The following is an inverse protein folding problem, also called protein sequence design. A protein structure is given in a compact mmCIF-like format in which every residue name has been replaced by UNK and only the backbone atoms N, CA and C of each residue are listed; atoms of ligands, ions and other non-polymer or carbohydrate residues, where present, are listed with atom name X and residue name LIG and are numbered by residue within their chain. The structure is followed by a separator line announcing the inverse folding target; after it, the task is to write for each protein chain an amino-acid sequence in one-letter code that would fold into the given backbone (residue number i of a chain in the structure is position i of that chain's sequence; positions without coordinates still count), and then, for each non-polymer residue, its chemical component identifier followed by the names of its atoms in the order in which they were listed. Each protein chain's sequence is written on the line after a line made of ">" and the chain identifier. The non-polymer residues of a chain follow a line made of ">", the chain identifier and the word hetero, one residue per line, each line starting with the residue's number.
data_IF_399994578128
#
_entry.id   IF_399994578128
#
_cell.length_a   1.000
_cell.length_b   1.000
_cell.length_c   1.000
_cell.angle_alpha   90.00
_cell.angle_beta   90.00
_cell.angle_gamma   90.00
#
_symmetry.space_group_name_H-M   'P 1'
#
loop_
_entity.id
_entity.type
_entity.pdbx_description
1 polymer ?
#
# COMPACT_ATOMS: atom_id res chain seq x y z
N UNK A 1 6.42 -5.96 -10.76
CA UNK A 1 6.77 -6.11 -9.58
C UNK A 1 6.42 -7.60 -9.53
N UNK A 2 7.29 -8.58 -8.70
CA UNK A 2 7.01 -10.58 -8.67
C UNK A 2 6.51 -10.65 -7.06
N UNK A 3 5.62 -11.02 -7.28
CA UNK A 3 4.66 -11.50 -5.57
C UNK A 3 6.19 -12.31 -5.11
N UNK A 4 6.55 -11.86 -4.09
CA UNK A 4 6.78 -12.65 -3.39
C UNK A 4 5.89 -13.42 -2.77
N UNK A 5 6.40 -14.90 -2.59
CA UNK A 5 5.29 -15.70 -2.07
C UNK A 5 5.53 -16.12 -0.18
N UNK A 6 4.68 -14.79 0.14
CA UNK A 6 4.23 -13.98 1.35
C UNK A 6 2.67 -14.40 1.35
N UNK A 7 2.09 -15.29 2.19
CA UNK A 7 0.64 -15.37 2.44
C UNK A 7 -0.07 -13.59 2.86
N UNK A 8 -1.01 -13.17 2.28
CA UNK A 8 -1.04 -12.23 2.27
C UNK A 8 -2.73 -11.76 3.09
N UNK A 9 -3.38 -10.97 3.98
CA UNK A 9 -4.27 -10.77 4.57
C UNK A 9 -4.90 -9.55 4.30
N UNK A 10 -6.30 -9.65 3.90
CA UNK A 10 -7.30 -8.49 3.54
C UNK A 10 -7.26 -7.58 4.72
N UNK A 11 -7.11 -6.37 4.39
CA UNK A 11 -6.91 -5.19 5.67
C UNK A 11 -7.73 -4.52 5.29
N UNK A 12 -9.09 -4.14 6.67
CA UNK A 12 -10.28 -3.76 6.74
C UNK A 12 -10.69 -3.17 7.94
N UNK A 13 -11.77 -2.13 7.50
CA UNK A 13 -11.84 -1.10 8.81
C UNK A 13 -11.93 -1.72 10.31
N UNK A 14 -11.90 -3.31 10.16
CA UNK A 14 -11.99 -3.83 11.41
C UNK A 14 -10.24 -4.04 11.71
N UNK A 15 -9.31 -3.81 11.32
CA UNK A 15 -7.83 -4.55 11.35
C UNK A 15 -7.17 -3.33 11.83
N UNK A 16 -7.68 -1.90 12.37
CA UNK A 16 -6.36 -0.89 12.50
C UNK A 16 -5.35 -0.94 13.92
N UNK A 17 -4.47 -0.38 13.53
CA UNK A 17 -3.38 -0.72 14.07
C UNK A 17 -3.13 0.36 15.15
N UNK A 18 -4.30 1.02 15.78
CA UNK A 18 -4.42 2.57 16.15
C UNK A 18 -2.96 3.59 16.10
N UNK A 19 -2.56 3.35 15.12
CA UNK A 19 -1.32 4.35 14.38
C UNK A 19 -1.62 5.22 13.34
N UNK A 20 -0.89 6.08 12.99
CA UNK A 20 -0.57 7.44 12.00
C UNK A 20 -1.46 6.57 10.66
N UNK A 21 -0.72 5.17 10.06
CA UNK A 21 -1.36 4.67 9.07
C UNK A 21 -2.72 4.36 8.68
N UNK A 22 -3.53 3.99 9.93
CA UNK A 22 -5.18 3.85 9.61
C UNK A 22 -5.16 5.27 9.37
N UNK A 23 -4.73 6.53 9.50
CA UNK A 23 -5.56 7.94 8.97
C UNK A 23 -5.19 7.60 7.39
N UNK A 24 -3.65 7.25 7.44
CA UNK A 24 -3.36 7.10 6.05
C UNK A 24 -4.06 6.17 4.62
N UNK A 25 -4.56 4.91 5.28
CA UNK A 25 -5.87 4.19 4.35
C UNK A 25 -7.26 4.81 4.55
N UNK A 26 -7.62 5.59 5.77
CA UNK A 26 -9.06 6.05 5.77
C UNK A 26 -8.92 7.37 4.71
N UNK A 27 -7.43 7.95 4.80
CA UNK A 27 -7.77 9.12 3.61
C UNK A 27 -7.97 8.91 1.99
N UNK A 28 -6.62 8.13 1.62
CA UNK A 28 -6.80 7.41 0.47
C UNK A 28 -7.85 5.89 0.01
N UNK A 29 -8.53 5.56 1.26
CA UNK A 29 -9.88 5.15 0.52
C UNK A 29 -10.94 6.22 0.19
N UNK A 30 -10.92 7.92 0.88
CA UNK A 30 -12.16 8.16 0.20
C UNK A 30 -11.64 8.80 -1.07
N UNK A 31 -10.22 9.10 -1.48
CA UNK A 31 -9.82 9.51 -2.58
C UNK A 31 -9.41 8.77 -3.90
N UNK A 32 -9.56 7.12 -3.59
CA UNK A 32 -9.44 5.98 -4.24
C UNK A 32 -10.59 4.82 -4.37
N UNK A 33 -11.42 5.15 -4.77
CA UNK A 33 -13.04 4.25 -4.72
C UNK A 33 -12.43 3.21 -4.77
N UNK A 34 -12.63 2.03 -4.62
CA UNK A 34 -12.38 0.65 -4.82
C UNK A 34 -11.11 0.22 -4.44
N UNK A 35 -10.54 0.87 -3.39
CA UNK A 35 -8.99 0.53 -2.83
C UNK A 35 -9.31 -0.93 -1.93
N UNK A 36 -8.62 -2.12 -2.39
CA UNK A 36 -8.00 -2.73 -2.01
C UNK A 36 -7.01 -2.47 -1.12
N UNK A 37 -6.70 -2.85 0.59
CA UNK A 37 -5.46 -3.04 1.03
C UNK A 37 -5.43 -4.45 1.73
N UNK A 38 -4.44 -5.27 1.66
CA UNK A 38 -3.89 -6.47 2.17
C UNK A 38 -2.22 -5.41 2.82
N UNK A 39 -2.29 -6.94 4.00
CA UNK A 39 -1.41 -6.41 4.89
C UNK A 39 -0.56 -7.80 4.89
N UNK A 40 0.84 -7.96 4.77
CA UNK A 40 1.93 -9.19 4.83
C UNK A 40 1.29 -9.86 5.97
N UNK A 41 1.21 -11.25 6.15
CA UNK A 41 1.20 -12.53 7.09
C UNK A 41 2.41 -12.83 6.96
N UNK A 42 3.19 -13.00 8.19
CA UNK A 42 4.33 -13.04 8.87
C UNK A 42 4.24 -14.42 9.85
N UNK A 43 4.81 -15.43 9.68
CA UNK A 43 4.60 -16.81 10.37
C UNK A 43 5.46 -17.08 11.49
N UNK A 44 6.68 -16.00 11.97
CA UNK A 44 7.41 -16.00 12.92
C UNK A 44 7.19 -14.99 13.99
N UNK A 45 7.37 -14.69 15.32
CA UNK A 45 7.39 -14.09 16.21
C UNK A 45 8.50 -13.18 15.77
N UNK A 46 8.26 -11.78 15.59
CA UNK A 46 9.78 -10.87 15.19
C UNK A 46 10.13 -10.73 14.07
N UNK A 47 9.29 -11.24 12.83
CA UNK A 47 9.01 -11.25 11.51
C UNK A 47 7.93 -9.53 10.98
N UNK A 48 8.60 -8.48 10.64
CA UNK A 48 7.91 -7.19 10.64
C UNK A 48 6.64 -7.60 9.87
N UNK A 49 5.79 -7.35 9.90
CA UNK A 49 3.81 -7.42 9.77
C UNK A 49 3.27 -6.35 8.95
N UNK A 50 4.22 -4.53 9.20
CA UNK A 50 3.85 -3.47 9.02
C UNK A 50 4.04 -3.12 7.69
N UNK A 51 3.74 -4.29 6.69
CA UNK A 51 4.04 -4.07 4.96
C UNK A 51 2.74 -4.29 4.95
N UNK A 52 2.13 -3.07 3.78
CA UNK A 52 1.07 -3.25 3.27
C UNK A 52 0.86 -3.11 1.73
N UNK A 53 0.28 -3.92 0.77
CA UNK A 53 -0.07 -3.82 -0.52
C UNK A 53 -1.47 -3.45 -0.53
N UNK A 54 -1.41 -2.09 -1.87
CA UNK A 54 -2.60 -1.36 -2.08
C UNK A 54 -2.91 -1.60 -3.31
N UNK A 55 -3.82 -1.57 -3.84
CA UNK A 55 -4.60 -1.61 -5.24
C UNK A 55 -5.89 -1.53 -5.40
N UNK A 56 -6.21 -2.37 -6.59
CA UNK A 56 -7.84 -2.75 -6.32
C UNK A 56 -8.48 -4.25 -6.63
N UNK A 57 -9.41 -4.32 -7.18
CA UNK A 57 -9.65 -5.64 -7.52
C UNK A 57 -8.77 -6.52 -8.48
N UNK A 58 -8.02 -5.97 -9.21
CA UNK A 58 -8.00 -6.80 -10.60
C UNK A 58 -6.43 -6.33 -10.31
N UNK A 59 -5.24 -5.93 -9.45
CA UNK A 59 -3.51 -5.61 -9.39
C UNK A 59 -4.00 -4.52 -8.14
N UNK A 60 -3.72 -6.32 -6.89
CA UNK A 60 -3.61 -5.47 -5.47
C UNK A 60 -2.36 -5.04 -4.95
N UNK A 61 -1.01 -5.38 -5.67
CA UNK A 61 0.44 -5.26 -5.48
C UNK A 61 0.99 -3.93 -6.12
N UNK A 62 -0.37 -2.46 -6.70
CA UNK A 62 0.40 -1.33 -7.38
C UNK A 62 1.10 -1.01 -6.73
N UNK A 63 0.94 -0.46 -5.21
CA UNK A 63 1.92 0.38 -4.24
C UNK A 63 2.39 -0.75 -2.74
N UNK A 64 3.28 -0.43 -2.41
CA UNK A 64 3.31 -1.24 -1.41
C UNK A 64 3.95 -0.03 -0.04
N UNK A 65 3.40 -0.20 1.46
CA UNK A 65 3.42 1.15 1.96
C UNK A 65 4.03 -0.02 3.16
N UNK A 66 5.49 0.58 3.60
CA UNK A 66 6.18 -0.31 4.66
C UNK A 66 6.27 0.75 5.70
N UNK A 67 6.25 0.33 7.46
CA UNK A 67 5.79 1.31 8.26
C UNK A 67 6.64 0.93 9.85
N UNK A 68 7.06 1.20 10.55
CA UNK A 68 7.00 1.25 11.98
C UNK A 68 6.19 0.60 12.70
N UNK A 69 6.71 -0.43 13.63
CA UNK A 69 5.70 -1.04 14.57
C UNK A 69 4.48 -0.19 15.07
N UNK A 70 3.11 -1.15 15.06
CA UNK A 70 2.39 -0.38 15.35
C UNK A 70 1.62 1.16 13.78
N UNK A 71 1.95 0.73 13.21
CA UNK A 71 1.49 1.60 11.45
C UNK A 71 2.39 2.86 11.82
N UNK A 72 3.20 3.19 12.34
CA UNK A 72 4.29 4.49 12.98
C UNK A 72 4.88 4.79 11.75
N UNK A 73 4.89 6.09 11.48
CA UNK A 73 6.46 6.58 10.38
C UNK A 73 7.59 6.15 10.78
N UNK A 74 8.57 6.03 9.90
CA UNK A 74 8.70 7.14 8.71
C UNK A 74 8.09 5.41 8.18
N UNK A 75 6.97 6.08 6.88
CA UNK A 75 6.03 5.62 5.63
C UNK A 75 7.14 5.53 4.51
N UNK A 76 7.29 4.27 4.42
CA UNK A 76 8.06 3.73 3.55
C UNK A 76 7.01 3.77 1.88
N UNK A 77 6.39 4.58 0.97
CA UNK A 77 5.95 3.85 -0.15
C UNK A 77 6.55 3.45 -1.35
N UNK A 78 6.53 2.79 -1.98
CA UNK A 78 6.96 2.09 -2.88
C UNK A 78 6.15 1.85 -3.87
N UNK A 79 6.18 2.19 -5.35
CA UNK A 79 6.15 1.26 -6.61
C UNK A 79 7.26 1.20 -7.45
N UNK A 80 7.00 1.41 -8.60
CA UNK A 80 8.39 1.86 -9.52
C UNK A 80 9.50 2.83 -9.18
N UNK A 81 9.16 3.69 -8.00
CA UNK A 81 10.13 4.48 -7.15
C UNK A 81 10.06 4.54 -6.14
N UNK A 82 11.07 4.76 -4.94
CA UNK A 82 10.75 4.88 -3.55
C UNK A 82 10.80 6.15 -2.89
N UNK A 83 9.67 6.16 -1.89
CA UNK A 83 9.25 7.62 -1.22
C UNK A 83 9.75 7.20 0.46
N UNK A 84 10.33 8.21 1.24
CA UNK A 84 10.39 7.68 2.46
C UNK A 84 9.84 9.16 3.18
N UNK A 85 9.03 9.52 4.19
CA UNK A 85 8.41 10.40 4.78
C UNK A 85 7.66 10.36 6.02
N UNK A 86 7.52 11.03 7.05
CA UNK A 86 7.05 11.02 8.43
C UNK A 86 5.63 11.30 8.44
N UNK A 87 5.19 12.59 7.15
CA UNK A 87 3.82 13.06 6.75
C UNK A 87 2.98 12.55 6.27
N UNK A 88 2.23 12.06 6.90
CA UNK A 88 0.44 11.93 6.34
C UNK A 88 0.27 11.96 5.43
N UNK A 89 -0.17 13.27 5.23
CA UNK A 89 -0.28 14.28 4.09
C UNK A 89 0.72 13.82 2.73
N UNK A 90 1.48 13.74 3.25
CA UNK A 90 2.75 13.34 1.94
C UNK A 90 2.59 11.77 1.98
N UNK A 91 2.61 10.93 2.76
CA UNK A 91 2.03 9.67 2.31
C UNK A 91 0.83 9.40 1.07
N UNK A 92 -0.12 10.08 2.21
CA UNK A 92 -1.24 10.00 1.07
C UNK A 92 -1.28 10.42 -0.31
N UNK A 93 -0.61 11.62 -0.19
CA UNK A 93 -0.86 12.30 -1.86
C UNK A 93 0.12 11.31 -2.46
N UNK A 94 1.63 10.78 -2.12
CA UNK A 94 2.31 9.67 -3.27
C UNK A 94 1.74 8.29 -3.51
N UNK A 95 1.14 7.91 -2.39
CA UNK A 95 0.13 6.72 -2.95
C UNK A 95 -0.73 7.17 -3.89
N UNK A 96 -1.98 8.14 -3.46
CA UNK A 96 -3.09 8.07 -4.63
C UNK A 96 -2.56 8.53 -5.71
N UNK A 97 -1.20 9.29 -6.08
CA UNK A 97 -1.01 9.58 -7.32
C UNK A 97 -0.52 8.32 -8.25
N UNK A 98 0.26 7.59 -7.18
CA UNK A 98 0.24 5.83 -8.31
C UNK A 98 -0.76 5.31 -8.78
N UNK A 99 -1.68 5.26 -7.49
CA UNK A 99 -2.73 4.09 -7.51
C UNK A 99 -3.73 4.75 -9.09
N UNK A 100 -3.82 6.53 -8.48
CA UNK A 100 -4.10 7.38 -9.90
C UNK A 100 -3.64 7.39 -11.19
N UNK A 101 -2.54 7.11 -11.48
CA UNK A 101 -1.76 7.18 -12.47
C UNK A 101 -1.85 6.13 -13.06
N UNK A 102 -3.25 4.98 -13.25
CA UNK A 102 -3.00 3.64 -13.42
C UNK A 102 -2.61 3.69 -15.28
N UNK A 103 -1.06 2.90 -15.28
CA UNK A 103 -0.75 2.59 -16.59
C UNK A 103 -1.26 1.84 -17.50
N UNK A 104 -1.98 3.03 -18.22
CA UNK A 104 -2.42 2.14 -19.37
C UNK A 104 -1.71 1.83 -20.13
N UNK A 105 -1.41 0.21 -20.16
CA UNK A 105 -0.16 -0.61 -20.96
C UNK A 105 -1.12 -0.63 -22.37
N UNK A 106 -1.34 1.08 -23.13
CA UNK A 106 -1.80 0.73 -24.13
C UNK A 106 -0.87 -0.51 -24.93
N UNK A 107 -1.22 -1.34 -25.38
CA UNK A 107 -0.70 -2.13 -26.29
C UNK A 107 -0.87 -1.56 -27.44
N UNK A 108 0.06 -0.70 -27.90
CA UNK A 108 0.66 -0.12 -29.20
C UNK A 108 1.78 -0.87 -29.49
N UNK A 109 1.16 -2.42 -30.65
CA UNK A 109 1.46 -2.28 -31.83
C UNK A 109 2.41 -1.92 -32.43
N UNK A 110 3.64 -1.82 -32.78
CA UNK A 110 4.76 -1.58 -33.92
C UNK A 110 4.65 -2.61 -34.73
N UNK A 111 3.74 -2.20 -35.58
CA UNK A 111 4.23 -2.96 -37.09
C UNK A 111 4.56 -4.10 -37.96
#
# INVERSE_FOLDING_TARGET
>A
MGRALGHTQSWGPGDLTGGPVDQVFAQVRRDVPGLVVERLAVTHAGDDDNVYFLGDESVLDRVQLDTGPGGQPPFLVESDDRVVTSEIAEAVAVVCAWLGSGDVRAGDDFA
#
